data_IF_681180500236
#
_entry.id   IF_681180500236
#
_cell.length_a   1.000
_cell.length_b   1.000
_cell.length_c   1.000
_cell.angle_alpha   90.00
_cell.angle_beta   90.00
_cell.angle_gamma   90.00
#
_symmetry.space_group_name_H-M   'P 1'
#
loop_
_entity.id
_entity.type
_entity.pdbx_description
1 polymer ?
#
# COMPACT_ATOMS: atom_id res chain seq x y z
N UNK A 1 -8.01 17.58 7.22
CA UNK A 1 -8.46 16.20 6.27
C UNK A 1 -7.79 15.11 6.72
N UNK A 2 -8.43 13.69 6.61
CA UNK A 2 -7.80 12.59 7.36
C UNK A 2 -7.99 11.44 6.32
N UNK A 3 -6.45 11.46 6.26
CA UNK A 3 -6.27 10.47 5.01
C UNK A 3 -6.92 9.64 4.84
N UNK A 4 -7.40 9.78 3.11
CA UNK A 4 -8.50 8.87 2.79
C UNK A 4 -7.98 8.29 1.23
N UNK A 5 -8.87 7.55 0.79
CA UNK A 5 -8.82 7.42 -1.10
C UNK A 5 -9.46 8.10 -1.95
N UNK A 6 -9.27 9.24 -2.54
CA UNK A 6 -10.31 9.61 -3.36
C UNK A 6 -10.36 9.52 -5.03
N UNK A 7 -10.73 9.78 -5.82
CA UNK A 7 -10.84 9.52 -7.61
C UNK A 7 -10.47 10.99 -7.58
N UNK A 8 -9.56 10.84 -8.14
CA UNK A 8 -9.09 11.85 -9.42
C UNK A 8 -9.26 11.76 -10.98
N UNK A 9 -9.65 12.85 -11.75
CA UNK A 9 -10.60 12.42 -13.15
C UNK A 9 -9.03 12.93 -13.77
N UNK A 10 -8.88 11.77 -14.72
CA UNK A 10 -7.09 11.67 -15.09
C UNK A 10 -7.33 11.00 -16.69
N UNK A 11 -6.81 11.69 -17.94
CA UNK A 11 -6.96 10.88 -18.97
C UNK A 11 -5.71 9.96 -18.67
N UNK A 12 -5.98 8.82 -19.12
CA UNK A 12 -5.33 7.48 -19.08
C UNK A 12 -4.54 7.43 -20.41
N UNK A 13 -3.12 6.92 -20.79
CA UNK A 13 -2.67 6.45 -22.19
C UNK A 13 -1.81 5.78 -22.05
N UNK A 14 -1.70 4.11 -22.27
CA UNK A 14 -0.64 3.49 -21.81
C UNK A 14 -0.78 3.17 -20.06
N UNK A 15 0.41 2.98 -19.60
CA UNK A 15 0.79 3.28 -18.55
C UNK A 15 0.91 4.76 -17.51
N UNK A 16 0.55 5.61 -18.29
CA UNK A 16 0.33 6.96 -17.71
C UNK A 16 -1.18 7.56 -17.52
N UNK A 17 -1.07 8.42 -16.52
CA UNK A 17 -2.34 8.85 -15.85
C UNK A 17 -1.83 10.44 -15.74
N UNK A 18 -2.59 11.24 -16.44
CA UNK A 18 -2.35 12.49 -16.43
C UNK A 18 -3.50 13.59 -16.43
N UNK A 19 -3.48 14.48 -14.56
CA UNK A 19 -4.18 15.01 -14.06
C UNK A 19 -3.95 16.43 -14.07
N UNK A 20 -4.48 17.41 -13.35
CA UNK A 20 -4.10 18.72 -12.88
C UNK A 20 -5.27 18.86 -11.68
N UNK A 21 -4.07 19.21 -10.75
CA UNK A 21 -4.67 19.85 -9.16
C UNK A 21 -4.58 21.33 -9.33
N UNK A 22 -4.71 21.88 -8.04
CA UNK A 22 -5.12 23.04 -7.13
C UNK A 22 -4.80 22.82 -6.29
N UNK A 23 -4.07 24.39 -5.94
CA UNK A 23 -3.61 24.76 -4.88
C UNK A 23 -4.89 25.13 -3.88
N UNK A 24 -4.72 24.29 -2.74
CA UNK A 24 -6.10 24.13 -1.93
C UNK A 24 -6.84 23.54 -2.63
N UNK A 25 -7.00 22.58 -3.22
CA UNK A 25 -7.93 21.49 -4.13
C UNK A 25 -8.11 20.47 -3.70
N UNK A 26 -8.52 19.33 -4.42
CA UNK A 26 -8.69 18.12 -3.79
C UNK A 26 -7.18 17.16 -4.76
N UNK A 27 -6.24 16.26 -3.86
CA UNK A 27 -4.98 16.05 -4.68
C UNK A 27 -3.84 16.86 -3.56
N UNK A 28 -4.45 17.74 -2.81
CA UNK A 28 -3.68 18.78 -2.22
C UNK A 28 -3.50 18.40 -0.94
N UNK A 29 -2.91 18.05 0.26
CA UNK A 29 -3.40 17.12 1.45
C UNK A 29 -3.50 17.93 2.03
N UNK A 30 -2.85 18.80 2.53
CA UNK A 30 -3.57 20.38 3.40
C UNK A 30 -5.07 20.71 2.98
N UNK A 31 -4.98 21.05 1.72
CA UNK A 31 -6.47 21.51 1.38
C UNK A 31 -6.34 23.22 1.52
N UNK A 32 -5.09 23.48 1.51
CA UNK A 32 -4.77 25.08 1.99
C UNK A 32 -4.30 25.88 0.40
N UNK A 33 -5.05 26.90 -0.01
CA UNK A 33 -4.26 27.63 -1.18
C UNK A 33 -3.13 28.71 -0.56
N UNK A 34 -2.00 28.12 -0.48
CA UNK A 34 -0.59 28.78 0.09
C UNK A 34 0.16 28.54 -0.69
N UNK A 35 0.48 28.45 -1.76
CA UNK A 35 1.76 27.90 -3.06
C UNK A 35 1.98 27.30 -3.16
N UNK A 36 1.66 26.08 -2.32
CA UNK A 36 2.47 24.99 -2.19
C UNK A 36 1.72 23.53 -2.26
N UNK A 37 1.87 22.82 -3.07
CA UNK A 37 1.18 21.61 -3.53
C UNK A 37 1.87 20.58 -2.88
N UNK A 38 1.31 19.98 -1.81
CA UNK A 38 1.63 18.82 -1.04
C UNK A 38 0.76 17.40 -1.85
N UNK A 39 1.12 17.11 -2.60
CA UNK A 39 0.63 15.53 -3.53
C UNK A 39 1.47 14.26 -2.82
N UNK A 40 1.28 13.47 -1.66
CA UNK A 40 1.61 12.25 -1.56
C UNK A 40 0.91 11.15 -1.98
N UNK A 41 -0.14 11.23 -2.82
CA UNK A 41 -1.04 10.36 -3.28
C UNK A 41 -0.15 9.64 -4.31
N UNK A 42 -1.17 8.88 -4.83
CA UNK A 42 -0.65 7.77 -6.38
C UNK A 42 -2.06 6.80 -6.92
N UNK A 43 -1.63 6.16 -7.53
CA UNK A 43 -2.62 5.36 -8.41
C UNK A 43 -3.09 4.42 -7.92
N UNK A 44 -3.66 4.29 -6.92
CA UNK A 44 -5.08 3.12 -6.58
C UNK A 44 -5.74 2.42 -7.33
N UNK A 45 -5.83 1.23 -6.97
CA UNK A 45 -6.78 0.30 -6.91
C UNK A 45 -7.63 -0.42 -6.23
N UNK A 46 -8.94 0.04 -6.35
CA UNK A 46 -9.73 -0.64 -5.18
C UNK A 46 -10.17 -1.93 -5.55
N UNK A 47 -9.80 -2.66 -6.66
CA UNK A 47 -10.36 -3.98 -6.46
C UNK A 47 -8.82 -4.61 -6.43
N UNK A 48 -8.18 -4.86 -4.95
CA UNK A 48 -6.82 -5.79 -4.70
C UNK A 48 -7.28 -6.82 -4.36
N UNK A 49 -7.20 -7.86 -4.89
CA UNK A 49 -7.65 -9.33 -4.64
C UNK A 49 -6.63 -10.02 -3.40
N UNK A 50 -7.02 -10.39 -2.78
CA UNK A 50 -6.28 -11.07 -1.45
C UNK A 50 -4.71 -11.13 -1.96
N UNK A 51 -3.41 -10.39 -1.25
CA UNK A 51 -2.53 -11.47 -1.59
C UNK A 51 -2.38 -12.66 -1.20
N UNK A 52 -2.24 -13.40 -2.05
CA UNK A 52 -2.29 -15.42 -1.55
C UNK A 52 -1.15 -15.52 -0.53
N UNK A 53 -1.74 -16.35 1.13
CA UNK A 53 -1.21 -16.36 1.69
C UNK A 53 -0.78 -18.04 1.98
N UNK A 54 0.11 -18.58 2.64
CA UNK A 54 0.14 -20.00 3.22
C UNK A 54 -1.64 -20.07 3.54
N UNK A 55 -2.01 -21.37 2.81
CA UNK A 55 -3.33 -22.02 4.05
C UNK A 55 -2.79 -22.25 5.28
N UNK A 56 -3.61 -22.39 6.31
CA UNK A 56 -3.60 -22.70 7.49
C UNK A 56 -3.11 -23.63 7.97
N UNK A 57 -3.07 -24.62 7.27
CA UNK A 57 -2.15 -25.85 6.83
C UNK A 57 -0.91 -25.81 7.03
N UNK A 58 -0.01 -24.63 5.75
CA UNK A 58 0.83 -24.24 4.96
C UNK A 58 2.04 -23.55 6.48
N UNK A 59 1.00 -22.96 6.83
CA UNK A 59 1.25 -21.76 8.35
C UNK A 59 1.80 -23.03 9.43
N UNK A 60 1.14 -23.61 9.74
CA UNK A 60 1.37 -24.82 11.02
C UNK A 60 2.38 -25.22 11.01
N UNK A 61 2.56 -25.77 9.62
CA UNK A 61 3.65 -26.92 8.84
C UNK A 61 5.20 -25.58 9.04
N UNK A 62 4.79 -24.46 8.19
CA UNK A 62 6.04 -23.61 8.55
C UNK A 62 6.55 -23.16 9.80
N UNK A 63 5.78 -22.79 11.18
CA UNK A 63 5.63 -22.79 12.11
C UNK A 63 6.66 -23.96 13.10
N UNK A 64 6.44 -25.17 12.45
CA UNK A 64 6.89 -26.51 13.05
C UNK A 64 8.47 -26.62 12.86
N UNK A 65 8.61 -26.03 11.48
CA UNK A 65 9.41 -26.36 10.85
C UNK A 65 10.66 -24.89 11.35
N UNK A 66 10.14 -23.93 12.26
CA UNK A 66 10.77 -22.70 12.65
C UNK A 66 10.96 -23.05 14.01
N UNK A 67 10.20 -23.77 14.35
CA UNK A 67 10.50 -24.18 15.95
C UNK A 67 11.51 -25.06 15.84
N UNK A 68 11.44 -26.17 15.00
CA UNK A 68 12.61 -27.20 15.07
C UNK A 68 14.03 -26.46 14.89
N UNK A 69 13.78 -25.95 13.60
CA UNK A 69 15.25 -25.24 13.11
C UNK A 69 15.68 -24.44 14.65
N UNK A 70 14.85 -23.43 15.91
CA UNK A 70 15.53 -23.10 16.68
C UNK A 70 16.04 -23.76 17.72
N UNK A 71 15.02 -25.07 18.10
CA UNK A 71 15.96 -26.21 18.91
C UNK A 71 16.53 -26.69 18.57
N UNK A 72 17.16 -26.51 17.25
CA UNK A 72 18.23 -27.19 16.64
C UNK A 72 19.59 -26.29 16.69
N UNK A 73 19.44 -24.76 16.47
CA UNK A 73 20.54 -23.69 17.00
C UNK A 73 20.60 -24.41 18.33
N UNK A 74 19.63 -23.84 19.35
CA UNK A 74 19.78 -23.69 20.30
C UNK A 74 21.01 -25.07 21.21
N UNK A 75 20.55 -26.55 20.82
CA UNK A 75 21.16 -27.23 21.30
C UNK A 75 22.92 -27.19 20.87
N UNK A 76 23.11 -26.25 19.72
CA UNK A 76 24.59 -25.95 19.18
C UNK A 76 25.20 -25.16 19.97
N UNK A 77 24.75 -24.60 21.19
CA UNK A 77 25.61 -23.44 21.65
C UNK A 77 25.75 -23.87 23.16
#
# INVERSE_FOLDING_TARGET
PAPHWYVLPATLGGNSATFSITDGGLGDDDLTANGSIVDQGGPGNNNVGAIPTLSGWGLLFLSTLLGLAGLAVRRRW
#
